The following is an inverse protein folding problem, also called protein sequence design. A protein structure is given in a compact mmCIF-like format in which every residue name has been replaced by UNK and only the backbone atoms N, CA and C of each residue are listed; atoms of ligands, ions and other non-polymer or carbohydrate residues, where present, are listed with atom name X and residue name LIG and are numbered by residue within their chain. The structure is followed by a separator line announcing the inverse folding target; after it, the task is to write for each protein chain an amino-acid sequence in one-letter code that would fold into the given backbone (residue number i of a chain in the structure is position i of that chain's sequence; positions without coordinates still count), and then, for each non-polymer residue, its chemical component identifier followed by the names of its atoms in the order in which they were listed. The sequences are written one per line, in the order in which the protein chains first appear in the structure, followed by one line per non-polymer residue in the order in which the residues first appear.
data_IF_170719747478
#
_entry.id   IF_170719747478
#
_cell.length_a   1.000
_cell.length_b   1.000
_cell.length_c   1.000
_cell.angle_alpha   90.00
_cell.angle_beta   90.00
_cell.angle_gamma   90.00
#
_symmetry.space_group_name_H-M   'P 1'
#
loop_
_entity.id
_entity.type
_entity.pdbx_description
1 polymer ?
#
# COMPACT_ATOMS: atom_id res chain seq x y z
N UNK A 1 18.78 7.60 6.83
CA UNK A 1 17.06 7.87 6.75
C UNK A 1 17.24 8.77 5.31
N UNK A 2 17.23 7.94 4.40
CA UNK A 2 16.90 9.31 3.05
C UNK A 2 15.91 9.92 3.06
N UNK A 3 15.92 10.65 2.36
CA UNK A 3 14.98 11.71 2.16
C UNK A 3 14.28 11.18 0.96
N UNK A 4 13.18 10.51 1.19
CA UNK A 4 12.55 9.37 -0.20
C UNK A 4 11.01 10.97 -0.48
N UNK A 5 12.02 11.48 -1.44
CA UNK A 5 10.79 12.21 -2.34
C UNK A 5 9.46 11.30 -2.56
N UNK A 6 8.61 10.85 -2.68
CA UNK A 6 7.46 10.29 -2.53
C UNK A 6 6.80 10.47 -3.88
N UNK A 7 6.56 10.27 -5.03
CA UNK A 7 5.59 10.54 -6.71
C UNK A 7 4.27 11.58 -6.16
N UNK A 8 3.92 11.41 -4.75
CA UNK A 8 3.24 12.02 -4.66
C UNK A 8 3.57 13.57 -4.50
N UNK A 9 5.02 14.51 -4.13
CA UNK A 9 5.26 15.09 -4.55
C UNK A 9 5.52 15.60 -5.92
N UNK A 10 5.15 15.25 -7.07
CA UNK A 10 5.42 15.45 -8.56
C UNK A 10 4.63 15.74 -8.93
N UNK A 11 3.28 15.60 -8.69
CA UNK A 11 2.09 15.88 -9.47
C UNK A 11 1.04 16.99 -9.01
N UNK A 12 1.11 16.80 -7.97
CA UNK A 12 -0.39 18.00 -7.26
C UNK A 12 -0.83 18.69 -7.84
N UNK A 13 0.17 20.00 -8.33
CA UNK A 13 -0.06 21.43 -8.56
C UNK A 13 0.40 20.78 -10.30
N UNK A 14 1.29 20.59 -10.89
CA UNK A 14 2.19 20.62 -12.11
C UNK A 14 1.35 19.88 -13.25
N UNK A 15 0.19 18.90 -12.76
CA UNK A 15 -0.59 18.02 -13.49
C UNK A 15 -1.65 19.30 -14.20
N UNK A 16 -2.00 20.60 -13.60
CA UNK A 16 -2.73 21.55 -14.44
C UNK A 16 -2.02 22.37 -15.21
N UNK A 17 -0.36 22.56 -14.94
CA UNK A 17 0.47 23.03 -15.60
C UNK A 17 0.77 22.76 -17.07
N UNK A 18 1.00 21.58 -17.30
CA UNK A 18 1.25 21.04 -18.45
C UNK A 18 3.09 20.73 -18.16
N UNK A 19 3.89 21.15 -17.05
CA UNK A 19 5.06 20.71 -17.01
C UNK A 19 5.34 19.64 -16.53
N UNK A 20 6.24 18.84 -16.76
CA UNK A 20 6.67 18.05 -16.87
C UNK A 20 7.82 17.96 -15.58
N UNK A 21 7.58 17.68 -14.28
CA UNK A 21 8.51 17.56 -13.09
C UNK A 21 8.96 19.29 -12.59
N UNK A 22 8.56 19.05 -11.10
CA UNK A 22 9.45 19.40 -10.35
C UNK A 22 11.02 19.68 -10.21
N UNK A 23 11.49 20.66 -10.59
CA UNK A 23 13.43 20.62 -10.31
C UNK A 23 13.28 20.19 -8.40
N UNK A 24 14.30 19.30 -8.03
CA UNK A 24 14.40 18.77 -7.13
C UNK A 24 14.49 20.39 -6.20
N UNK A 25 14.10 20.33 -5.64
CA UNK A 25 13.91 22.19 -4.55
C UNK A 25 12.94 23.21 -4.46
N UNK A 26 12.10 22.63 -5.62
CA UNK A 26 10.69 23.68 -5.74
C UNK A 26 10.00 23.56 -4.69
N UNK A 27 9.56 24.37 -3.27
CA UNK A 27 8.78 24.90 -3.00
C UNK A 27 7.16 23.94 -2.78
N UNK A 28 6.79 23.68 -3.41
CA UNK A 28 5.55 22.74 -4.13
C UNK A 28 5.76 21.38 -3.55
N UNK A 29 6.80 21.17 -2.92
CA UNK A 29 7.40 19.70 -2.77
C UNK A 29 7.34 19.21 -1.39
N UNK A 30 7.21 20.58 -0.33
CA UNK A 30 7.06 20.67 0.84
C UNK A 30 5.39 19.87 1.14
N UNK A 31 4.69 20.61 0.76
CA UNK A 31 3.41 20.21 1.34
C UNK A 31 3.16 18.75 1.71
N UNK A 32 3.49 18.17 0.23
CA UNK A 32 3.22 16.49 0.18
C UNK A 32 4.41 15.85 0.58
N UNK A 33 5.75 16.30 1.27
CA UNK A 33 6.70 15.34 1.34
C UNK A 33 6.55 15.02 2.54
N UNK A 34 6.69 13.46 2.44
CA UNK A 34 6.89 12.67 3.64
C UNK A 34 8.46 12.44 4.40
N UNK A 35 9.01 13.26 4.18
CA UNK A 35 10.28 13.67 4.50
C UNK A 35 10.03 13.90 6.23
N UNK A 36 10.96 13.24 7.07
CA UNK A 36 11.01 13.87 8.71
C UNK A 36 9.53 13.90 8.87
N UNK A 37 8.22 13.14 8.70
CA UNK A 37 6.90 12.57 8.82
C UNK A 37 7.30 11.64 9.83
N UNK A 38 6.38 11.97 11.45
CA UNK A 38 6.22 10.59 12.37
C UNK A 38 5.44 9.98 11.67
N UNK A 39 5.37 8.68 12.27
CA UNK A 39 4.71 7.65 11.72
C UNK A 39 3.81 6.50 12.84
N UNK A 40 2.74 6.92 13.19
CA UNK A 40 2.20 6.36 14.43
C UNK A 40 0.84 5.42 13.83
N UNK A 41 1.57 4.06 15.07
CA UNK A 41 0.39 3.06 14.42
C UNK A 41 -0.60 2.89 15.42
N UNK A 42 -1.89 2.53 15.47
CA UNK A 42 -2.61 2.78 16.71
C UNK A 42 -3.38 1.67 16.52
N UNK A 43 -3.92 1.26 17.34
CA UNK A 43 -4.92 0.04 18.03
C UNK A 43 -5.91 0.52 17.21
N UNK A 44 -7.12 -0.38 17.36
CA UNK A 44 -8.41 -0.37 16.72
C UNK A 44 -9.16 -1.56 17.40
N UNK A 45 -9.97 -0.94 18.32
CA UNK A 45 -10.80 -2.05 19.49
C UNK A 45 -11.92 -2.15 18.21
N UNK A 46 -12.12 -1.77 17.21
CA UNK A 46 -13.69 -2.28 16.30
C UNK A 46 -13.13 -3.15 15.04
N UNK A 47 -12.10 -3.71 15.37
CA UNK A 47 -11.65 -4.95 14.60
C UNK A 47 -12.23 -6.18 14.73
N UNK A 48 -12.24 -6.42 13.10
CA UNK A 48 -13.27 -8.17 13.19
C UNK A 48 -12.12 -9.07 13.24
N UNK A 49 -12.82 -10.30 13.92
CA UNK A 49 -11.66 -11.13 13.47
C UNK A 49 -11.17 -11.79 12.20
N UNK A 50 -10.18 -12.21 11.83
CA UNK A 50 -9.82 -13.13 10.87
C UNK A 50 -10.10 -14.21 10.66
N UNK A 51 -10.82 -14.24 9.36
CA UNK A 51 -11.31 -15.85 9.20
C UNK A 51 -10.37 -16.46 8.29
N UNK A 52 -10.19 -17.54 8.32
CA UNK A 52 -9.54 -18.46 7.23
C UNK A 52 -10.12 -19.62 6.52
N UNK A 53 -10.30 -20.02 4.89
CA UNK A 53 -10.89 -20.67 4.77
C UNK A 53 -9.47 -21.58 3.87
N UNK A 54 -9.25 -23.26 4.14
CA UNK A 54 -8.06 -23.61 4.13
C UNK A 54 -8.93 -25.26 3.25
N UNK A 55 -7.94 -24.93 1.92
CA UNK A 55 -8.16 -26.36 1.42
C UNK A 55 -6.64 -26.74 0.78
N UNK A 56 -6.48 -28.34 1.05
CA UNK A 56 -5.64 -29.02 0.62
C UNK A 56 -5.91 -30.37 -0.35
N UNK A 57 -5.93 -30.48 -1.23
CA UNK A 57 -5.39 -31.87 -2.08
C UNK A 57 -4.40 -32.28 -2.64
N UNK A 58 -4.41 -33.48 -2.42
CA UNK A 58 -2.61 -34.34 -2.24
C UNK A 58 -2.83 -35.74 -2.82
N UNK A 59 -1.71 -36.01 -4.21
CA UNK A 59 -1.50 -37.18 -4.30
C UNK A 59 -0.03 -37.60 -3.41
N UNK A 60 -0.04 -39.37 -3.49
CA UNK A 60 1.03 -39.95 -2.89
C UNK A 60 1.19 -40.94 -3.94
N UNK A 61 2.32 -41.27 -4.43
CA UNK A 61 2.46 -42.35 -5.72
C UNK A 61 3.81 -42.98 -4.64
N UNK A 62 3.32 -44.51 -4.64
CA UNK A 62 4.58 -45.08 -4.40
C UNK A 62 5.04 -46.37 -5.16
N UNK A 63 5.53 -45.83 -6.56
CA UNK A 63 6.18 -46.78 -7.42
C UNK A 63 6.65 -48.59 -7.40
N UNK A 64 7.13 -48.10 -5.57
CA UNK A 64 8.06 -49.57 -5.37
C UNK A 64 9.12 -49.08 -3.95
N UNK A 65 8.98 -50.10 -3.01
CA UNK A 65 9.35 -49.83 -1.67
C UNK A 65 10.40 -48.48 -1.47
N UNK A 66 10.72 -48.59 -2.22
CA UNK A 66 11.95 -47.38 -2.09
C UNK A 66 11.66 -45.81 -2.33
N UNK A 67 10.68 -45.46 -3.12
CA UNK A 67 10.44 -44.69 -3.81
C UNK A 67 9.08 -43.83 -3.30
N UNK A 68 9.25 -42.88 -2.94
CA UNK A 68 7.39 -42.39 -2.35
C UNK A 68 7.69 -40.52 -3.19
N UNK A 69 6.65 -40.17 -4.04
CA UNK A 69 6.38 -38.91 -4.32
C UNK A 69 5.06 -38.84 -4.12
N UNK A 70 5.60 -37.45 -3.27
CA UNK A 70 3.90 -36.60 -2.52
C UNK A 70 3.70 -35.60 -3.81
N UNK A 71 2.71 -34.97 -4.03
CA UNK A 71 1.89 -33.94 -4.91
C UNK A 71 1.12 -32.66 -4.08
N UNK A 72 1.21 -32.31 -3.31
CA UNK A 72 -0.28 -31.28 -2.55
C UNK A 72 -0.25 -30.00 -3.12
N UNK A 73 -1.30 -30.06 -3.84
CA UNK A 73 -2.31 -28.17 -3.79
C UNK A 73 -2.76 -27.81 -2.93
N UNK A 74 -2.31 -26.65 -2.36
CA UNK A 74 -3.65 -26.02 -1.34
C UNK A 74 -3.67 -24.53 -1.78
N UNK A 75 -4.53 -23.86 -1.03
CA UNK A 75 -5.32 -22.45 -1.10
C UNK A 75 -5.46 -22.07 0.16
N UNK A 76 -5.50 -21.23 0.57
CA UNK A 76 -5.62 -20.05 1.83
C UNK A 76 -6.21 -19.17 1.39
N UNK A 77 -7.58 -19.05 2.17
CA UNK A 77 -8.59 -17.93 1.59
C UNK A 77 -7.95 -16.95 3.11
N UNK A 78 -8.10 -15.80 3.09
CA UNK A 78 -8.32 -15.22 4.32
C UNK A 78 -8.91 -14.02 4.39
N UNK A 79 -10.45 -13.78 4.91
CA UNK A 79 -10.98 -12.28 5.25
C UNK A 79 -10.45 -11.87 6.25
N UNK A 80 -10.59 -10.15 6.36
CA UNK A 80 -10.89 -9.48 7.70
C UNK A 80 -9.37 -9.25 8.05
N UNK A 81 -8.23 -9.95 7.10
CA UNK A 81 -7.17 -9.66 7.19
C UNK A 81 -6.70 -8.47 7.88
N UNK A 82 -5.91 -8.32 9.05
CA UNK A 82 -5.51 -7.26 9.71
C UNK A 82 -4.68 -6.61 9.54
N UNK A 83 -4.77 -4.91 9.15
CA UNK A 83 -3.47 -4.69 8.81
C UNK A 83 -3.54 -3.26 8.34
N UNK A 84 -2.62 -2.40 7.73
CA UNK A 84 -2.32 -1.12 7.68
C UNK A 84 -2.96 -0.62 6.28
N UNK A 85 -3.15 0.34 6.36
CA UNK A 85 -3.42 1.09 4.80
C UNK A 85 -1.96 1.46 3.91
N UNK A 86 -1.12 1.84 4.79
CA UNK A 86 0.19 2.03 4.54
C UNK A 86 0.87 3.41 4.26
N UNK A 87 1.74 3.85 4.95
CA UNK A 87 1.75 5.26 4.75
C UNK A 87 2.16 5.78 3.33
N UNK A 88 2.55 5.29 2.46
CA UNK A 88 2.69 5.77 1.21
C UNK A 88 1.09 6.06 0.60
N UNK A 89 0.36 5.10 0.64
CA UNK A 89 -0.98 4.62 0.33
C UNK A 89 -2.02 6.31 1.23
N UNK A 90 -1.58 6.23 2.25
CA UNK A 90 -2.19 7.17 3.06
C UNK A 90 -2.05 8.66 2.51
N UNK A 91 -0.67 8.78 2.07
CA UNK A 91 -0.07 10.00 1.08
C UNK A 91 -1.21 10.50 0.39
N UNK A 92 -0.88 9.75 -0.46
CA UNK A 92 -1.65 9.59 -2.01
C UNK A 92 -3.02 9.77 -1.97
N UNK A 93 -3.67 9.41 -0.71
CA UNK A 93 -4.99 9.00 -0.57
C UNK A 93 -5.84 10.67 0.08
N UNK A 94 -4.47 10.94 1.32
CA UNK A 94 -4.87 12.44 1.55
C UNK A 94 -4.95 13.76 0.25
N UNK A 95 -3.90 13.28 -1.00
CA UNK A 95 -3.91 14.23 -1.89
C UNK A 95 -5.11 14.03 -2.76
N UNK A 96 -5.49 13.03 -3.13
CA UNK A 96 -6.74 12.61 -3.48
C UNK A 96 -8.07 13.47 -3.26
N UNK A 97 -8.11 13.24 -2.05
CA UNK A 97 -9.14 14.06 -1.00
C UNK A 97 -9.28 15.67 -1.14
N UNK A 98 -8.29 15.56 -1.13
CA UNK A 98 -7.82 17.34 -1.72
C UNK A 98 -8.24 18.14 -3.39
N UNK A 99 -8.02 16.85 -3.68
CA UNK A 99 -8.22 17.43 -5.39
C UNK A 99 -10.06 17.36 -5.44
N UNK A 100 -10.15 16.44 -4.70
CA UNK A 100 -11.92 16.03 -5.46
C UNK A 100 -12.35 16.93 -4.11
N UNK A 101 -11.81 17.39 -3.09
CA UNK A 101 -12.79 18.86 -2.57
C UNK A 101 -12.99 20.09 -3.23
N UNK A 102 -11.63 20.04 -4.06
CA UNK A 102 -11.24 21.28 -5.00
C UNK A 102 -11.04 22.72 -3.55
N UNK A 103 -10.98 23.63 -4.15
CA UNK A 103 -11.19 24.82 -3.74
C UNK A 103 -12.63 25.60 -3.35
N UNK A 104 -13.79 25.32 -3.42
CA UNK A 104 -15.70 25.48 -3.12
C UNK A 104 -15.77 26.87 -3.90
N UNK A 105 -15.20 26.76 -4.96
CA UNK A 105 -15.88 27.95 -6.17
C UNK A 105 -14.79 29.19 -5.70
N UNK A 106 -13.85 29.36 -5.17
CA UNK A 106 -13.33 30.42 -4.94
C UNK A 106 -12.79 31.23 -5.87
N UNK A 107 -13.24 32.67 -5.54
CA UNK A 107 -12.66 33.20 -7.02
C UNK A 107 -11.27 34.45 -6.85
N UNK A 108 -10.91 34.40 -5.56
CA UNK A 108 -9.70 35.23 -4.79
C UNK A 108 -8.83 33.97 -4.19
N UNK A 109 -7.84 33.66 -4.26
CA UNK A 109 -6.85 33.40 -2.99
C UNK A 109 -7.14 33.51 -1.75
N UNK A 110 -8.09 34.42 -1.18
CA UNK A 110 -7.89 34.89 0.28
C UNK A 110 -9.01 33.93 0.39
N UNK A 111 -10.36 33.96 -0.73
CA UNK A 111 -11.52 32.91 -0.23
C UNK A 111 -11.19 31.56 -0.61
N UNK A 112 -10.07 31.29 -1.06
CA UNK A 112 -9.85 29.67 -1.40
C UNK A 112 -8.95 29.33 -0.03
N UNK A 113 -8.34 30.04 0.57
CA UNK A 113 -7.65 29.68 1.73
C UNK A 113 -8.59 30.39 3.10
N UNK A 114 -9.41 30.91 3.21
CA UNK A 114 -10.98 30.51 4.54
C UNK A 114 -11.24 29.45 3.74
N UNK A 115 -11.40 28.94 2.45
CA UNK A 115 -12.30 27.57 2.52
C UNK A 115 -11.50 26.33 3.24
N UNK A 116 -10.40 26.68 2.40
CA UNK A 116 -9.35 25.80 2.83
C UNK A 116 -9.15 25.47 4.60
N UNK A 117 -9.26 26.55 5.13
CA UNK A 117 -8.98 26.53 6.48
C UNK A 117 -10.23 25.34 7.47
N UNK A 118 -11.25 26.14 6.51
CA UNK A 118 -12.43 25.37 7.43
C UNK A 118 -12.72 23.98 7.02
N UNK A 119 -12.02 23.20 6.15
CA UNK A 119 -11.89 22.02 5.68
C UNK A 119 -10.97 21.20 6.51
N UNK A 120 -10.58 21.40 7.40
CA UNK A 120 -9.13 20.94 8.43
C UNK A 120 -10.04 20.80 9.57
N UNK A 121 -10.15 19.36 10.41
CA UNK A 121 -10.17 19.06 11.25
C UNK A 121 -9.82 18.95 12.58
N UNK A 122 -9.65 19.09 13.63
CA UNK A 122 -8.58 19.30 15.06
C UNK A 122 -8.41 17.83 15.01
N UNK A 123 -7.61 17.17 14.98
CA UNK A 123 -7.35 15.54 15.70
C UNK A 123 -6.74 15.83 17.31
N UNK A 124 -8.12 15.75 18.13
CA UNK A 124 -7.78 16.22 19.69
C UNK A 124 -6.53 15.38 20.20
N UNK A 125 -6.16 13.71 19.59
CA UNK A 125 -5.17 13.19 19.83
C UNK A 125 -3.85 13.67 19.73
N UNK A 126 -3.84 14.28 18.52
CA UNK A 126 -2.10 14.95 18.13
C UNK A 126 -2.31 16.50 18.44
N UNK A 127 -3.22 16.92 18.31
CA UNK A 127 -3.26 18.52 18.18
C UNK A 127 -3.18 19.20 17.36
N UNK A 128 -3.19 18.30 16.61
CA UNK A 128 -2.84 18.19 14.50
C UNK A 128 -4.07 18.19 13.76
N UNK A 129 -4.04 19.44 12.70
CA UNK A 129 -5.37 19.45 11.57
C UNK A 129 -5.18 17.95 10.84
N UNK A 130 -6.51 17.49 10.05
CA UNK A 130 -6.35 16.34 9.20
C UNK A 130 -7.80 17.49 7.96
N UNK A 131 -7.48 16.63 7.14
CA UNK A 131 -8.87 16.70 5.89
C UNK A 131 -9.84 15.57 6.68
N UNK A 132 -10.92 15.53 6.73
CA UNK A 132 -11.93 14.68 7.16
C UNK A 132 -11.68 13.16 5.90
N UNK A 133 -11.80 12.07 6.62
CA UNK A 133 -11.39 10.70 6.36
C UNK A 133 -9.66 10.79 6.00
N UNK A 134 -8.48 11.41 5.92
CA UNK A 134 -7.49 11.27 6.03
C UNK A 134 -6.39 10.88 7.17
N UNK A 135 -5.72 10.13 6.77
CA UNK A 135 -4.63 10.01 7.60
C UNK A 135 -3.60 10.83 7.96
N UNK A 136 -3.63 11.61 7.55
CA UNK A 136 -2.36 12.95 7.41
C UNK A 136 -3.04 14.26 8.21
N UNK A 137 -1.64 14.19 9.13
CA UNK A 137 -2.10 15.08 10.40
C UNK A 137 -0.88 16.40 9.75
N UNK A 138 -1.43 17.69 9.49
CA UNK A 138 -0.88 18.72 9.07
C UNK A 138 -0.91 19.97 10.26
N UNK A 139 -0.22 20.81 9.89
CA UNK A 139 -0.27 22.74 11.04
C UNK A 139 -1.78 23.03 10.23
N UNK A 140 -2.32 23.66 11.27
CA UNK A 140 -3.54 24.68 10.80
C UNK A 140 -3.49 25.27 10.08
N UNK A 141 -2.56 25.73 9.37
CA UNK A 141 -2.50 26.81 8.30
C UNK A 141 -2.30 26.11 7.26
N UNK A 142 -3.31 26.41 5.93
CA UNK A 142 -3.09 25.74 4.95
C UNK A 142 -2.56 27.02 3.84
N UNK A 143 -1.79 27.91 4.22
CA UNK A 143 -1.34 28.99 3.35
C UNK A 143 0.20 28.53 3.01
N UNK A 144 0.61 28.38 1.48
CA UNK A 144 1.86 28.50 1.36
C UNK A 144 2.92 29.55 0.86
N UNK A 145 4.02 29.56 0.59
CA UNK A 145 4.51 30.20 -0.37
C UNK A 145 3.85 30.48 -1.49
N UNK A 146 3.24 29.74 -2.18
CA UNK A 146 2.94 29.14 -3.57
C UNK A 146 1.25 29.54 -3.82
N UNK A 147 0.70 30.07 -2.86
CA UNK A 147 -1.09 29.96 -3.06
C UNK A 147 -1.52 30.46 -4.37
N UNK A 148 -1.45 31.03 -4.87
CA UNK A 148 -1.46 31.20 -6.36
C UNK A 148 -1.34 29.99 -7.08
N UNK A 149 -0.33 29.73 -7.11
CA UNK A 149 -0.29 28.27 -8.11
C UNK A 149 -1.37 27.43 -7.12
N UNK A 150 -1.31 27.11 -6.57
CA UNK A 150 -2.76 26.19 -5.76
C UNK A 150 -4.04 26.67 -5.99
N UNK A 151 -3.94 27.93 -5.83
CA UNK A 151 -5.58 28.57 -6.56
C UNK A 151 -5.67 28.33 -8.10
N UNK A 152 -5.13 28.98 -8.56
CA UNK A 152 -4.56 28.11 -10.31
C UNK A 152 -4.70 26.79 -10.60
N UNK A 153 -4.24 25.79 -9.87
CA UNK A 153 -4.34 24.45 -9.99
C UNK A 153 -6.14 23.62 -9.04
N UNK A 154 -6.56 24.86 -8.60
CA UNK A 154 -7.85 24.26 -7.93
C UNK A 154 -7.30 23.75 -6.53
N UNK A 155 -6.60 23.55 -6.08
CA UNK A 155 -6.27 21.93 -4.91
C UNK A 155 -6.18 23.47 -3.80
N UNK A 156 -6.42 23.16 -2.41
CA UNK A 156 -6.25 23.37 -1.91
C UNK A 156 -4.06 23.34 -1.01
N UNK A 157 -3.85 24.45 -0.66
CA UNK A 157 -2.63 24.25 0.10
C UNK A 157 -2.73 23.52 1.07
N UNK A 158 -1.98 22.65 1.66
CA UNK A 158 -2.24 22.22 2.94
C UNK A 158 -1.09 22.12 4.03
N UNK A 159 0.06 23.02 3.66
CA UNK A 159 1.29 22.63 4.80
C UNK A 159 2.00 21.58 4.65
N UNK A 160 3.13 21.39 4.94
CA UNK A 160 3.86 20.41 5.33
C UNK A 160 2.88 19.03 5.91
N UNK A 161 3.53 17.80 5.42
CA UNK A 161 3.31 16.64 6.34
C UNK A 161 3.50 16.68 7.56
N UNK A 162 3.10 16.22 8.86
CA UNK A 162 3.66 16.36 10.52
C UNK A 162 4.10 14.90 10.31
N UNK A 163 2.53 14.46 10.55
CA UNK A 163 2.41 13.19 10.91
C UNK A 163 1.31 12.32 10.28
N UNK A 164 1.98 10.91 9.90
CA UNK A 164 0.68 10.03 9.63
C UNK A 164 0.42 9.18 10.30
N UNK A 165 -1.08 8.96 10.87
CA UNK A 165 -1.30 8.21 12.02
C UNK A 165 -2.41 6.96 11.23
N UNK A 166 -1.73 5.78 11.21
CA UNK A 166 -2.40 4.49 10.37
C UNK A 166 -3.67 3.58 12.12
N UNK A 167 -4.69 3.69 11.82
CA UNK A 167 -5.23 2.51 12.59
C UNK A 167 -5.17 1.21 11.92
N UNK A 168 -5.03 -0.15 12.66
CA UNK A 168 -5.23 -1.19 12.23
C UNK A 168 -6.32 -1.42 11.90
N UNK A 169 -7.11 -1.77 11.01
CA UNK A 169 -8.09 -2.35 9.91
C UNK A 169 -8.06 -3.54 9.18
N UNK A 170 -9.22 -3.90 9.08
CA UNK A 170 -9.58 -5.14 8.29
C UNK A 170 -9.54 -4.88 7.16
N UNK A 171 -8.54 -5.11 6.17
CA UNK A 171 -8.09 -5.90 4.98
C UNK A 171 -9.14 -6.53 4.18
N UNK A 172 -9.27 -6.20 2.91
CA UNK A 172 -10.27 -7.04 1.98
C UNK A 172 -9.68 -8.93 2.01
N UNK A 173 -10.24 -9.39 0.92
CA UNK A 173 -9.16 -10.91 1.04
C UNK A 173 -8.24 -10.90 0.67
N UNK A 174 -7.49 -11.79 1.24
CA UNK A 174 -6.07 -12.37 0.65
C UNK A 174 -6.57 -14.15 0.35
N UNK A 175 -5.62 -14.56 -0.99
CA UNK A 175 -5.76 -15.49 -1.30
C UNK A 175 -4.19 -15.79 -1.09
N UNK A 176 -3.72 -17.08 -0.65
CA UNK A 176 -2.74 -17.93 -1.44
C UNK A 176 -2.66 -18.80 -1.57
N UNK A 177 -1.76 -19.15 -2.72
CA UNK A 177 -1.76 -20.65 -3.51
C UNK A 177 -0.44 -21.63 -3.62
N UNK A 178 -0.64 -22.26 -3.64
CA UNK A 178 0.56 -23.05 -4.00
C UNK A 178 0.44 -24.62 -4.19
N UNK A 179 1.93 -25.08 -4.63
CA UNK A 179 1.91 -26.63 -4.99
C UNK A 179 3.41 -27.01 -3.98
N UNK A 180 3.11 -28.13 -3.25
CA UNK A 180 4.27 -28.68 -2.48
C UNK A 180 4.41 -30.34 -3.43
N UNK A 181 6.20 -30.47 -3.61
CA UNK A 181 6.34 -31.60 -3.99
C UNK A 181 7.30 -32.41 -3.42
N UNK A 182 7.03 -32.97 -2.98
CA UNK A 182 8.45 -33.88 -2.18
C UNK A 182 8.47 -35.45 -2.95
N UNK A 183 9.70 -35.85 -3.39
CA UNK A 183 10.16 -37.10 -4.00
C UNK A 183 11.32 -37.55 -2.16
N UNK A 184 11.18 -38.30 -1.81
CA UNK A 184 11.94 -39.65 -1.13
C UNK A 184 12.48 -41.02 -1.80
N UNK A 185 13.67 -41.28 -1.70
CA UNK A 185 14.01 -42.34 -2.28
C UNK A 185 15.17 -42.98 -1.24
N UNK A 186 14.64 -43.89 -0.87
CA UNK A 186 15.67 -44.56 -0.34
C UNK A 186 16.32 -45.90 -0.91
N UNK A 187 17.81 -46.66 -1.26
CA UNK A 187 18.73 -47.60 -1.40
C UNK A 187 19.27 -47.78 -0.73
N UNK A 188 19.89 -49.06 -0.80
CA UNK A 188 20.84 -49.97 -0.11
C UNK A 188 22.02 -50.44 -1.48
N UNK A 189 23.55 -50.02 -1.25
CA UNK A 189 24.06 -50.52 -1.79
C UNK A 189 25.45 -51.52 -0.75
N UNK A 190 26.42 -51.76 -1.37
CA UNK A 190 27.63 -52.33 -0.80
C UNK A 190 28.47 -51.59 0.25
N UNK A 191 28.23 -49.76 0.13
CA UNK A 191 29.04 -49.16 0.96
C UNK A 191 28.08 -48.46 2.23
N UNK A 192 26.44 -48.67 2.10
CA UNK A 192 25.99 -48.11 3.13
C UNK A 192 24.50 -47.82 2.44
N UNK A 193 23.70 -47.21 3.50
CA UNK A 193 22.32 -47.09 2.90
C UNK A 193 22.10 -45.73 2.49
N UNK A 194 21.62 -45.22 1.74
CA UNK A 194 21.14 -43.72 1.08
C UNK A 194 20.11 -43.39 1.45
N UNK A 195 19.37 -42.46 2.32
CA UNK A 195 18.30 -41.72 1.98
C UNK A 195 18.06 -40.17 1.28
N UNK A 196 17.51 -40.46 0.31
CA UNK A 196 17.54 -38.70 -0.81
C UNK A 196 16.47 -38.02 -0.34
N UNK A 197 15.86 -36.95 -0.13
CA UNK A 197 15.10 -36.36 0.00
C UNK A 197 14.84 -34.90 -0.42
N UNK A 198 14.13 -34.47 -1.88
CA UNK A 198 13.95 -33.59 -2.54
C UNK A 198 12.63 -33.13 -2.43
N UNK A 199 12.60 -31.70 -1.71
CA UNK A 199 11.08 -30.52 -1.87
C UNK A 199 11.40 -29.34 -2.43
N UNK A 200 10.39 -29.43 -2.84
CA UNK A 200 9.86 -28.15 -3.37
C UNK A 200 8.28 -27.02 -2.99
N UNK A 201 8.35 -26.12 -2.63
CA UNK A 201 7.51 -25.47 -2.95
C UNK A 201 7.20 -24.15 -3.63
N UNK A 202 6.29 -24.64 -4.18
CA UNK A 202 5.98 -22.92 -5.40
C UNK A 202 4.71 -22.74 -4.92
N UNK A 203 4.90 -21.27 -5.10
CA UNK A 203 3.56 -20.15 -4.51
C UNK A 203 3.08 -19.52 -6.20
N UNK A 204 1.73 -20.17 -5.93
CA UNK A 204 1.23 -20.27 -8.21
C UNK A 204 0.54 -18.71 -7.37
N UNK A 205 0.07 -18.50 -6.62
CA UNK A 205 -0.60 -17.12 -6.13
C UNK A 205 -0.62 -16.36 -4.71
N UNK A 206 -0.35 -15.18 -4.55
CA UNK A 206 -0.40 -14.20 -3.08
C UNK A 206 -0.80 -13.20 -3.90
N UNK A 207 -2.18 -12.85 -3.75
CA UNK A 207 -3.09 -11.76 -3.76
C UNK A 207 -3.48 -10.76 -2.36
N UNK A 208 -3.83 -9.84 -2.45
CA UNK A 208 -4.49 -8.81 -1.52
C UNK A 208 -5.49 -8.12 -2.16
N UNK A 209 -6.58 -8.18 -2.12
CA UNK A 209 -7.86 -7.47 -2.51
C UNK A 209 -7.41 -6.05 -2.50
N UNK A 210 -8.14 -5.26 -3.10
CA UNK A 210 -7.95 -3.47 -2.62
C UNK A 210 -9.34 -3.28 -2.22
N UNK A 211 -8.64 -2.80 -0.78
CA UNK A 211 -9.55 -1.93 -0.18
C UNK A 211 -10.70 -0.95 -1.00
N UNK A 212 -11.73 -0.25 -0.48
CA UNK A 212 -12.41 0.88 -0.87
C UNK A 212 -11.19 1.90 -1.20
N UNK A 213 -10.78 2.41 -0.14
CA UNK A 213 -9.54 3.72 -0.42
C UNK A 213 -8.73 3.53 -1.37
N UNK A 214 -7.87 2.38 -1.57
CA UNK A 214 -6.90 1.72 -2.84
C UNK A 214 -7.91 2.12 -3.87
N UNK A 215 -8.77 1.44 -4.30
CA UNK A 215 -9.78 1.48 -5.49
C UNK A 215 -9.96 2.89 -5.55
N UNK A 216 -10.22 3.73 -5.04
CA UNK A 216 -10.72 4.99 -5.18
C UNK A 216 -8.97 5.34 -5.79
N UNK A 217 -7.98 5.40 -5.52
CA UNK A 217 -6.89 5.94 -5.96
C UNK A 217 -6.49 5.16 -7.06
N UNK A 218 -6.95 3.96 -7.17
CA UNK A 218 -6.49 2.59 -8.47
C UNK A 218 -7.59 3.79 -9.55
N UNK A 219 -8.42 4.01 -9.13
CA UNK A 219 -9.55 4.46 -10.16
C UNK A 219 -8.94 6.42 -10.55
N UNK A 220 -8.36 6.87 -9.70
CA UNK A 220 -7.77 7.88 -10.09
C UNK A 220 -6.88 8.23 -10.64
N UNK A 221 -5.55 6.68 -10.72
CA UNK A 221 -5.08 6.86 -11.54
C UNK A 221 -5.07 6.54 -13.09
N UNK A 222 -5.69 5.63 -12.91
CA UNK A 222 -7.00 5.17 -14.28
C UNK A 222 -7.35 6.19 -15.17
N UNK A 223 -8.43 7.03 -14.51
CA UNK A 223 -8.68 8.41 -15.14
C UNK A 223 -8.00 9.80 -15.54
N UNK A 224 -6.70 9.32 -14.86
CA UNK A 224 -5.32 10.62 -14.83
C UNK A 224 -5.90 11.91 -14.10
N UNK A 225 -6.98 11.29 -13.03
CA UNK A 225 -6.75 12.11 -11.52
C UNK A 225 -5.75 12.70 -11.07
N UNK A 226 -4.70 11.10 -10.81
CA UNK A 226 -3.42 11.23 -10.21
C UNK A 226 -2.84 10.59 -11.69
N UNK A 227 -1.26 10.78 -11.94
CA UNK A 227 -0.03 10.15 -12.53
C UNK A 227 -0.44 9.01 -12.49
N UNK A 228 0.43 8.01 -13.63
CA UNK A 228 0.30 7.00 -14.39
C UNK A 228 1.24 6.36 -13.45
N UNK A 229 2.47 7.11 -12.79
CA UNK A 229 3.48 7.05 -12.04
C UNK A 229 3.49 6.51 -10.45
N UNK A 230 2.41 6.94 -10.04
CA UNK A 230 1.82 7.39 -8.36
C UNK A 230 2.31 5.75 -8.05
N UNK A 231 3.10 5.68 -7.47
CA UNK A 231 3.18 4.16 -6.63
C UNK A 231 2.42 3.70 -5.78
N UNK A 232 1.91 2.98 -5.60
CA UNK A 232 0.88 2.00 -4.62
C UNK A 232 1.41 0.46 -4.16
N UNK A 233 1.33 0.47 -2.92
CA UNK A 233 1.88 -0.63 -2.17
C UNK A 233 0.87 -2.07 -1.38
N UNK A 234 1.17 -2.58 -1.41
CA UNK A 234 0.52 -4.18 -0.58
C UNK A 234 -1.06 -4.59 -1.48
N UNK A 235 -1.09 -4.18 -2.28
CA UNK A 235 -2.48 -5.05 -2.97
C UNK A 235 -2.28 -5.40 -4.20
N UNK A 236 -3.24 -6.36 -5.13
CA UNK A 236 -3.13 -6.41 -5.79
C UNK A 236 -2.20 -8.20 -5.84
N UNK A 237 -1.47 -8.26 -7.19
CA UNK A 237 -0.58 -9.43 -6.98
C UNK A 237 0.68 -9.08 -6.32
N UNK A 238 0.81 -9.93 -4.90
CA UNK A 238 1.90 -9.14 -4.08
C UNK A 238 3.21 -10.67 -4.48
N UNK A 239 2.68 -11.87 -5.25
CA UNK A 239 3.98 -12.86 -5.35
C UNK A 239 5.36 -11.72 -6.71
N UNK A 240 4.64 -10.90 -7.43
CA UNK A 240 5.66 -10.18 -8.36
C UNK A 240 5.95 -8.86 -7.87
N UNK A 241 5.22 -8.45 -7.10
CA UNK A 241 5.31 -6.78 -6.39
C UNK A 241 6.82 -6.67 -5.79
N UNK A 242 7.99 -6.13 -6.07
CA UNK A 242 8.85 -5.65 -5.40
C UNK A 242 8.90 -4.88 -4.62
N UNK A 243 8.03 -3.49 -4.75
CA UNK A 243 7.80 -2.71 -3.49
C UNK A 243 7.03 -3.10 -2.28
N UNK A 244 6.70 -4.05 -2.06
CA UNK A 244 6.22 -4.93 -0.98
C UNK A 244 7.29 -5.08 0.58
N UNK A 245 8.78 -6.06 -0.57
CA UNK A 245 9.61 -6.30 0.50
C UNK A 245 9.49 -7.66 0.59
N UNK A 246 8.52 -8.29 0.06
CA UNK A 246 7.93 -9.80 0.56
C UNK A 246 8.03 -10.35 -1.10
N UNK A 247 9.31 -11.14 -1.42
CA UNK A 247 9.67 -11.65 -2.73
C UNK A 247 9.57 -12.97 -2.01
N UNK A 248 7.86 -13.03 -2.15
CA UNK A 248 7.63 -14.70 -1.76
C UNK A 248 8.26 -15.34 -3.29
N UNK A 249 9.77 -16.24 -3.37
CA UNK A 249 10.14 -16.97 -4.16
C UNK A 249 10.23 -18.02 -3.85
N UNK A 250 9.87 -18.90 -4.67
CA UNK A 250 9.65 -20.90 -4.63
C UNK A 250 10.85 -21.13 -4.27
N UNK A 251 10.72 -22.57 -3.66
CA UNK A 251 12.07 -22.60 -2.42
C UNK A 251 12.39 -24.20 -2.92
N UNK A 252 13.18 -24.73 -3.43
CA UNK A 252 14.17 -25.51 -3.39
C UNK A 252 14.75 -26.31 -2.27
N UNK A 253 14.79 -27.54 -1.62
CA UNK A 253 15.20 -28.01 -0.61
C UNK A 253 15.64 -29.29 -1.03
N UNK A 254 17.00 -29.80 -0.76
CA UNK A 254 17.84 -31.37 -1.57
C UNK A 254 18.03 -31.86 -0.06
#
# INVERSE_FOLDING_TARGET
TGTRTDAVQEYRIYKNNGDSRPSSGSGFANDYTISNTLHYRLGNDQLLPEESDNATFGVVITPNDSLTITVDRWSIEKDNTIGLFGRNNSSVYDLLLRIQQGIGGATTVSDMLAFCEGKNVLNSQFGKYALDGSYVLRDSNPSSSYDDDFFNAGICPAGQQDTVYEPYQNLALRTVEGTDIAIYYDFETSIGDFNITLQSSITDKFEQEPSSQFSAISAAVADGTLPAYTVLEGYGDLKNNENIGTDQKDTLKV
#
